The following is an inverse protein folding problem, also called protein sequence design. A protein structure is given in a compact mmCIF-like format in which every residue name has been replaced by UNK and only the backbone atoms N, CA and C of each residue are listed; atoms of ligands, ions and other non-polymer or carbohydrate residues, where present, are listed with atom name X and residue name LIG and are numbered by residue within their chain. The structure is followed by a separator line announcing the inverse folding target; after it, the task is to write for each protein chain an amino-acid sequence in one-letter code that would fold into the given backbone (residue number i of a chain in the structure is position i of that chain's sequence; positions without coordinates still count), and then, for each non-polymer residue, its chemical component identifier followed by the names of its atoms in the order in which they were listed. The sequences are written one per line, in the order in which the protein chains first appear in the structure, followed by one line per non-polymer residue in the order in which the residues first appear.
data_IF_237204067057
#
_entry.id   IF_237204067057
#
_cell.length_a   1.000
_cell.length_b   1.000
_cell.length_c   1.000
_cell.angle_alpha   90.00
_cell.angle_beta   90.00
_cell.angle_gamma   90.00
#
_symmetry.space_group_name_H-M   'P 1'
#
loop_
_entity.id
_entity.type
_entity.pdbx_description
1 polymer ?
#
# COMPACT_ATOMS: atom_id res chain seq x y z
N UNK A 1 -21.54 -9.99 18.20
CA UNK A 1 -20.67 -8.76 17.63
C UNK A 1 -20.93 -8.95 16.01
N UNK A 2 -22.20 -8.22 16.29
CA UNK A 2 -23.60 -7.91 14.77
C UNK A 2 -23.14 -6.11 14.41
N UNK A 3 -23.09 -6.38 13.05
CA UNK A 3 -23.72 -5.23 12.45
C UNK A 3 -23.09 -4.08 12.26
N UNK A 4 -21.78 -3.57 11.56
CA UNK A 4 -21.05 -2.79 10.88
C UNK A 4 -21.70 -2.94 9.60
N UNK A 5 -22.20 -1.91 9.02
CA UNK A 5 -22.84 -2.82 7.16
C UNK A 5 -21.65 -2.16 6.64
N UNK A 6 -21.54 -2.57 5.00
CA UNK A 6 -20.24 -2.03 4.36
C UNK A 6 -20.35 -0.77 4.34
N UNK A 7 -21.60 -0.27 4.26
CA UNK A 7 -21.90 1.17 3.48
C UNK A 7 -21.56 2.28 4.64
N UNK A 8 -21.30 1.83 5.87
CA UNK A 8 -20.99 2.67 7.37
C UNK A 8 -19.22 2.95 7.09
N UNK A 9 -18.71 2.00 6.11
CA UNK A 9 -17.35 1.84 6.37
C UNK A 9 -16.39 2.60 5.13
N UNK A 10 -16.06 3.32 5.61
CA UNK A 10 -14.57 4.42 5.07
C UNK A 10 -13.48 3.64 5.24
N UNK A 11 -12.56 3.76 3.87
CA UNK A 11 -11.05 3.71 3.58
C UNK A 11 -10.56 4.40 3.51
N UNK A 12 -9.40 5.35 4.12
CA UNK A 12 -8.53 6.14 3.66
C UNK A 12 -7.16 6.21 3.52
N UNK A 13 -6.76 7.18 2.97
CA UNK A 13 -5.17 7.23 2.63
C UNK A 13 -4.62 8.77 3.11
N UNK A 14 -3.60 8.79 4.29
CA UNK A 14 -3.48 10.15 4.58
C UNK A 14 -1.87 10.11 4.51
N UNK A 15 -1.28 11.04 3.94
CA UNK A 15 0.05 11.58 3.66
C UNK A 15 1.10 10.01 2.68
N UNK A 16 0.74 9.64 2.25
CA UNK A 16 0.52 8.08 1.54
C UNK A 16 1.22 6.94 3.25
N UNK A 17 1.32 7.77 4.35
CA UNK A 17 1.86 6.96 5.44
C UNK A 17 1.12 6.35 6.04
N UNK A 18 -0.19 6.60 6.46
CA UNK A 18 -1.10 6.41 7.20
C UNK A 18 -2.45 5.24 6.47
N UNK A 19 -3.33 4.24 6.79
CA UNK A 19 -4.11 3.86 5.92
C UNK A 19 -5.32 3.84 7.47
N UNK A 20 -6.05 4.96 7.40
CA UNK A 20 -7.81 4.93 8.44
C UNK A 20 -8.39 4.09 7.84
N UNK A 21 -9.06 3.48 8.64
CA UNK A 21 -10.46 2.82 8.34
C UNK A 21 -11.44 3.27 9.35
N UNK A 22 -12.46 3.69 9.25
CA UNK A 22 -13.68 4.47 10.17
C UNK A 22 -14.54 4.10 9.93
N UNK A 23 -15.73 4.26 10.63
CA UNK A 23 -17.27 4.43 10.46
C UNK A 23 -17.93 5.44 10.31
N UNK A 24 -18.58 5.67 9.32
CA UNK A 24 -19.32 7.01 8.79
C UNK A 24 -20.18 6.95 9.93
N UNK A 25 -20.97 8.40 10.32
CA UNK A 25 -21.58 9.16 11.41
C UNK A 25 -22.76 7.93 12.14
N UNK A 26 -22.17 7.37 12.66
CA UNK A 26 -23.79 6.45 13.79
C UNK A 26 -23.25 7.42 14.92
N UNK A 27 -25.07 7.32 15.21
CA UNK A 27 -25.71 8.08 15.98
C UNK A 27 -25.34 7.13 17.61
N UNK A 28 -24.98 5.82 17.07
CA UNK A 28 -24.82 5.17 18.29
C UNK A 28 -23.58 4.80 18.40
N UNK A 29 -23.29 5.37 19.96
CA UNK A 29 -21.83 5.62 19.94
C UNK A 29 -20.91 4.32 20.09
N UNK A 30 -21.73 2.98 20.61
CA UNK A 30 -21.44 1.66 20.42
C UNK A 30 -20.80 1.00 19.00
N UNK A 31 -21.10 2.28 17.90
CA UNK A 31 -20.56 1.61 16.62
C UNK A 31 -19.80 2.31 16.13
N UNK A 32 -19.02 3.24 16.87
CA UNK A 32 -18.08 4.59 16.23
C UNK A 32 -16.91 3.45 16.17
N UNK A 33 -16.17 3.23 15.07
CA UNK A 33 -14.79 2.55 14.74
C UNK A 33 -13.93 3.36 13.94
N UNK A 34 -12.88 3.78 14.22
CA UNK A 34 -11.62 4.24 13.73
C UNK A 34 -10.52 3.73 14.35
N UNK A 35 -9.30 3.01 12.88
CA UNK A 35 -8.21 2.53 13.49
C UNK A 35 -7.48 3.28 12.46
N UNK A 36 -6.29 3.41 12.79
CA UNK A 36 -5.32 4.40 11.95
C UNK A 36 -3.91 3.41 12.01
N UNK A 37 -3.33 2.99 10.73
CA UNK A 37 -2.57 2.24 10.35
C UNK A 37 -1.48 2.08 9.85
N UNK A 38 -0.27 2.24 10.58
CA UNK A 38 1.10 2.92 9.52
C UNK A 38 1.51 1.95 8.55
N UNK A 39 1.60 2.57 6.84
CA UNK A 39 1.55 2.07 6.15
C UNK A 39 3.36 1.40 6.03
N UNK A 40 4.04 0.24 5.42
CA UNK A 40 5.41 -0.28 5.81
C UNK A 40 6.41 0.33 4.58
N UNK A 41 6.06 1.57 4.24
CA UNK A 41 6.69 1.95 3.31
C UNK A 41 6.19 2.89 2.00
N UNK A 42 6.78 2.59 1.03
CA UNK A 42 5.88 3.11 -0.31
C UNK A 42 5.76 2.12 -0.95
N UNK A 43 4.37 2.52 -1.31
CA UNK A 43 3.14 1.99 -1.83
C UNK A 43 2.31 2.77 -2.65
N UNK A 44 2.36 1.15 -3.50
CA UNK A 44 1.17 1.67 -4.82
C UNK A 44 -0.12 2.01 -4.77
N UNK A 45 -0.40 3.51 -4.52
CA UNK A 45 -1.76 3.29 -4.16
C UNK A 45 -2.69 3.29 -4.78
N UNK A 46 -2.51 3.42 -6.44
CA UNK A 46 -3.65 3.10 -7.08
C UNK A 46 -3.75 1.46 -6.89
N UNK A 47 -3.41 0.72 -6.65
CA UNK A 47 -3.56 -0.48 -6.42
C UNK A 47 -4.40 -0.96 -4.83
N UNK A 48 -4.57 -0.10 -4.15
CA UNK A 48 -5.19 -0.09 -3.16
C UNK A 48 -6.76 -0.83 -3.20
N UNK A 49 -6.90 -1.50 -2.40
CA UNK A 49 -8.22 -2.36 -2.85
C UNK A 49 -8.67 -3.09 -1.21
N UNK A 50 -10.05 -2.73 -0.86
CA UNK A 50 -10.72 -3.52 0.25
C UNK A 50 -12.34 -4.35 -0.57
N UNK A 51 -12.29 -5.13 0.24
CA UNK A 51 -13.56 -6.21 0.06
C UNK A 51 -14.36 -6.45 1.67
N UNK A 52 -15.83 -6.26 1.25
CA UNK A 52 -16.29 -6.61 3.03
C UNK A 52 -16.67 -8.28 2.79
N UNK A 53 -16.57 -8.79 2.90
CA UNK A 53 -17.16 -10.28 2.81
C UNK A 53 -17.56 -11.33 4.94
N UNK A 54 -18.80 -11.47 5.02
CA UNK A 54 -19.13 -12.31 5.91
C UNK A 54 -18.88 -11.39 7.11
N UNK A 55 -19.40 -10.07 7.68
CA UNK A 55 -18.80 -9.31 8.46
C UNK A 55 -16.91 -9.02 8.68
N UNK A 56 -15.79 -8.88 7.26
CA UNK A 56 -14.69 -8.40 7.72
C UNK A 56 -14.60 -8.18 6.54
N UNK A 57 -13.84 -6.75 7.15
CA UNK A 57 -13.25 -6.03 6.33
C UNK A 57 -11.74 -6.30 6.04
N UNK A 58 -11.47 -6.80 4.66
CA UNK A 58 -10.09 -7.13 3.78
C UNK A 58 -9.61 -5.60 3.23
N UNK A 59 -8.31 -5.31 3.60
CA UNK A 59 -7.75 -3.90 2.58
C UNK A 59 -6.31 -4.37 2.25
N UNK A 60 -5.96 -4.43 0.89
CA UNK A 60 -4.83 -4.97 -0.03
C UNK A 60 -4.18 -4.13 -0.05
N UNK A 61 -2.53 -3.54 0.25
CA UNK A 61 -1.80 -2.58 0.23
C UNK A 61 -0.81 -2.95 -0.57
N UNK A 62 -0.60 -2.95 -2.05
CA UNK A 62 0.85 -3.33 -2.71
C UNK A 62 1.72 -2.56 -2.10
N UNK A 63 2.93 -3.26 -1.99
CA UNK A 63 4.50 -2.29 -1.81
C UNK A 63 5.14 -2.38 -3.06
N UNK A 64 5.32 -0.88 -3.35
CA UNK A 64 6.54 -0.72 -4.22
C UNK A 64 7.58 -1.14 -4.32
N UNK A 65 7.68 -2.63 -4.32
CA UNK A 65 8.94 -3.21 -4.91
C UNK A 65 9.95 -2.69 -6.00
N UNK A 66 11.37 -1.91 -5.42
CA UNK A 66 11.91 -1.26 -6.61
C UNK A 66 12.76 -3.09 -7.10
N UNK A 67 12.40 -3.65 -7.49
CA UNK A 67 13.54 -4.70 -8.36
C UNK A 67 14.85 -3.94 -8.27
N UNK A 68 15.88 -4.17 -8.27
CA UNK A 68 16.99 -3.59 -8.20
C UNK A 68 17.00 -2.98 -9.60
N UNK A 69 17.89 -2.07 -10.00
CA UNK A 69 18.07 -1.47 -11.62
C UNK A 69 17.82 -2.45 -12.44
N UNK A 70 16.68 -1.86 -13.28
CA UNK A 70 16.40 -2.47 -14.97
C UNK A 70 17.54 -1.75 -15.35
N UNK A 71 18.96 -2.23 -15.47
CA UNK A 71 19.69 -2.11 -16.43
C UNK A 71 19.12 -2.31 -18.12
N UNK A 72 18.51 -1.86 -18.72
CA UNK A 72 18.86 -1.96 -20.10
C UNK A 72 19.90 -2.66 -20.61
N UNK A 73 20.18 -4.36 -20.67
CA UNK A 73 21.83 -4.16 -21.67
C UNK A 73 21.87 -3.43 -22.76
N UNK A 74 20.86 -2.69 -23.42
CA UNK A 74 21.11 -2.15 -24.90
C UNK A 74 21.68 -0.73 -24.18
N UNK A 75 21.74 -0.13 -23.16
CA UNK A 75 22.89 0.72 -22.32
C UNK A 75 24.20 0.82 -22.16
N UNK A 76 24.08 -0.55 -21.75
CA UNK A 76 25.62 -1.21 -21.63
C UNK A 76 26.60 -0.51 -22.83
N UNK A 77 27.41 0.46 -22.53
CA UNK A 77 28.31 0.73 -23.38
C UNK A 77 29.13 -0.53 -23.77
N UNK A 78 29.44 -0.74 -25.10
CA UNK A 78 30.17 -2.20 -25.54
C UNK A 78 31.49 -2.33 -25.35
N UNK A 79 32.11 -1.29 -24.44
CA UNK A 79 33.82 -0.81 -24.63
C UNK A 79 33.94 -0.55 -23.01
N UNK A 80 34.14 -1.79 -22.45
CA UNK A 80 34.84 -1.91 -21.38
C UNK A 80 36.60 -2.08 -21.89
N UNK A 81 37.14 -1.04 -22.73
CA UNK A 81 38.50 -1.14 -22.68
C UNK A 81 39.09 -1.26 -21.90
N UNK A 82 40.06 -2.48 -21.22
CA UNK A 82 40.52 -3.07 -20.60
C UNK A 82 41.58 -2.45 -20.14
N UNK A 83 41.70 -0.91 -18.88
CA UNK A 83 42.38 0.10 -18.99
C UNK A 83 43.90 -0.48 -18.19
N UNK A 84 44.06 -1.42 -17.61
CA UNK A 84 45.25 -2.09 -17.40
C UNK A 84 45.50 -3.49 -17.05
N UNK A 85 46.76 -3.36 -17.37
CA UNK A 85 47.30 -5.10 -16.93
C UNK A 85 48.06 -4.76 -15.35
N UNK A 86 48.15 -4.67 -14.64
CA UNK A 86 49.35 -4.56 -13.64
C UNK A 86 50.65 -5.00 -13.87
N UNK A 87 51.64 -4.20 -13.94
CA UNK A 87 52.93 -4.85 -14.00
C UNK A 87 53.35 -5.68 -12.73
#
# INVERSE_FOLDING_TARGET
MAGVRKEELRVEVEDSKYLIIRTEESTEPDRKFMRKFRLPGRIEIDGISAEYENGVLAVTVPRLIRRGLHIDPAVVPERLEVLARAA
#
